data_IF_898287481437
#
_entry.id   IF_898287481437
#
_cell.length_a   1.000
_cell.length_b   1.000
_cell.length_c   1.000
_cell.angle_alpha   90.00
_cell.angle_beta   90.00
_cell.angle_gamma   90.00
#
_symmetry.space_group_name_H-M   'P 1'
#
loop_
_entity.id
_entity.type
_entity.pdbx_description
1 polymer ?
#
# COMPACT_ATOMS: atom_id res chain seq x y z
N UNK A 1 32.35 24.11 5.99
CA UNK A 1 33.36 23.26 6.21
C UNK A 1 33.10 21.53 5.41
N UNK A 2 33.20 21.37 4.53
CA UNK A 2 32.98 19.88 3.70
C UNK A 2 33.61 19.20 3.94
N UNK A 3 33.38 18.09 4.85
CA UNK A 3 34.37 16.89 5.50
C UNK A 3 34.88 16.48 4.34
N UNK A 4 36.32 15.86 3.63
CA UNK A 4 37.08 15.49 3.12
C UNK A 4 36.38 13.58 2.94
N UNK A 5 35.70 13.63 2.16
CA UNK A 5 35.21 12.49 1.40
C UNK A 5 36.04 11.03 1.23
N UNK A 6 36.40 10.49 2.52
CA UNK A 6 37.08 9.24 2.73
C UNK A 6 36.88 8.46 1.70
N UNK A 7 37.73 8.11 0.78
CA UNK A 7 38.03 7.12 0.22
C UNK A 7 38.08 5.73 1.08
N UNK A 8 36.35 5.27 0.03
CA UNK A 8 35.74 4.00 1.00
C UNK A 8 36.55 2.69 0.51
N UNK A 9 36.98 1.63 1.28
CA UNK A 9 37.73 0.52 0.56
C UNK A 9 37.08 -0.72 0.03
N UNK A 10 37.78 -1.39 -0.79
CA UNK A 10 36.88 -2.50 -1.44
C UNK A 10 36.46 -3.27 -0.74
N UNK A 11 36.38 -3.68 0.66
CA UNK A 11 35.74 -4.33 1.86
C UNK A 11 34.40 -3.68 2.06
N UNK A 12 34.18 -2.35 1.39
CA UNK A 12 33.14 -1.64 1.98
C UNK A 12 32.05 -2.00 0.94
N UNK A 13 32.32 -1.96 -0.27
CA UNK A 13 31.61 -2.38 -1.89
C UNK A 13 31.45 -3.60 -1.75
N UNK A 14 32.17 -4.97 -1.07
CA UNK A 14 32.09 -5.84 -1.09
C UNK A 14 30.62 -6.36 -0.01
N UNK A 15 30.40 -5.60 0.70
CA UNK A 15 29.11 -5.41 2.08
C UNK A 15 27.91 -4.96 1.24
N UNK A 16 27.79 -4.90 0.45
CA UNK A 16 26.93 -4.02 -0.54
C UNK A 16 26.21 -3.08 -0.16
N UNK A 17 26.70 -2.00 -0.74
CA UNK A 17 26.79 -0.55 -0.47
C UNK A 17 24.93 -0.14 -0.38
N UNK A 18 24.44 0.62 1.17
CA UNK A 18 23.40 0.93 0.81
C UNK A 18 22.93 1.47 -0.09
N UNK A 19 21.70 1.63 -0.68
CA UNK A 19 21.58 2.08 -1.99
C UNK A 19 22.34 2.16 -3.40
N UNK A 20 23.13 1.01 -3.18
CA UNK A 20 23.58 0.50 -4.75
C UNK A 20 22.48 -0.08 -5.83
N UNK A 21 21.71 -0.55 -5.29
CA UNK A 21 20.50 -0.99 -6.24
C UNK A 21 19.52 -0.25 -6.52
N UNK A 22 19.28 1.13 -6.46
CA UNK A 22 18.47 1.97 -7.03
C UNK A 22 19.12 3.08 -7.01
N UNK A 23 19.10 2.91 -8.95
CA UNK A 23 19.82 4.09 -9.43
C UNK A 23 19.03 5.94 -9.47
N UNK A 24 18.02 5.65 -8.98
CA UNK A 24 17.13 6.93 -8.71
C UNK A 24 17.27 7.21 -7.04
N UNK A 25 18.04 6.62 -6.33
CA UNK A 25 17.79 6.49 -4.89
C UNK A 25 18.50 8.38 -4.20
N UNK A 26 18.69 9.47 -5.21
CA UNK A 26 19.49 10.38 -4.98
C UNK A 26 19.08 11.59 -6.30
N UNK A 27 18.08 10.82 -7.61
CA UNK A 27 17.53 11.67 -8.21
C UNK A 27 15.94 11.70 -8.01
N UNK A 28 15.11 12.00 -7.06
CA UNK A 28 14.07 11.65 -7.36
C UNK A 28 13.56 9.96 -7.14
N UNK A 29 14.43 9.49 -6.58
CA UNK A 29 14.27 8.19 -5.80
C UNK A 29 13.34 8.19 -4.79
N UNK A 30 12.12 7.02 -5.30
CA UNK A 30 10.41 7.21 -4.51
C UNK A 30 10.95 7.30 -3.02
N UNK A 31 10.31 8.48 -2.47
CA UNK A 31 10.19 8.13 -0.36
C UNK A 31 9.66 6.25 -0.22
N UNK A 32 9.96 6.40 0.47
CA UNK A 32 9.65 5.32 1.36
C UNK A 32 8.30 4.61 0.98
N UNK A 33 7.69 3.58 0.46
CA UNK A 33 6.73 3.26 -0.26
C UNK A 33 5.35 3.19 0.71
N UNK A 34 5.78 4.14 1.89
CA UNK A 34 4.28 4.61 2.73
C UNK A 34 3.61 4.88 2.46
N UNK A 35 3.84 6.32 1.64
CA UNK A 35 2.34 6.62 1.55
C UNK A 35 1.53 6.38 0.34
N UNK A 36 1.86 5.29 -0.28
CA UNK A 36 0.99 4.91 -1.16
C UNK A 36 0.40 3.53 -0.53
N UNK A 37 0.96 3.01 0.52
CA UNK A 37 0.54 2.09 1.52
C UNK A 37 -0.88 2.55 2.21
N UNK A 38 -0.38 3.49 2.70
CA UNK A 38 -1.53 3.87 3.42
C UNK A 38 -2.64 4.19 3.08
N UNK A 39 -2.34 5.22 1.88
CA UNK A 39 -3.89 5.71 0.91
C UNK A 39 -4.63 4.68 0.40
N UNK A 40 -3.81 3.14 0.15
CA UNK A 40 -4.50 2.04 -0.03
C UNK A 40 -5.51 1.61 0.84
N UNK A 41 -4.35 1.60 2.02
CA UNK A 41 -5.35 1.01 3.51
C UNK A 41 -6.38 1.86 3.52
N UNK A 42 -6.61 2.90 3.67
CA UNK A 42 -7.64 3.71 3.64
C UNK A 42 -8.05 4.23 2.86
N UNK A 43 -8.66 3.84 1.29
CA UNK A 43 -9.14 3.69 0.33
C UNK A 43 -10.39 2.63 0.59
N UNK A 44 -9.07 1.27 0.70
CA UNK A 44 -9.85 0.57 1.32
C UNK A 44 -10.98 -0.47 2.35
N UNK A 45 -10.54 0.54 3.17
CA UNK A 45 -11.54 0.79 4.72
C UNK A 45 -12.60 1.45 4.19
N UNK A 46 -12.53 2.60 3.46
CA UNK A 46 -13.54 3.40 3.38
C UNK A 46 -14.33 2.59 2.07
N UNK A 47 -14.18 2.20 0.79
CA UNK A 47 -14.80 1.45 0.12
C UNK A 47 -15.66 0.25 0.53
N UNK A 48 -15.07 -0.64 1.58
CA UNK A 48 -15.38 -1.25 2.34
C UNK A 48 -16.83 -1.11 2.90
N UNK A 49 -16.48 0.07 3.87
CA UNK A 49 -17.43 0.20 4.67
C UNK A 49 -19.06 0.98 3.94
N UNK A 50 -18.64 1.90 3.05
CA UNK A 50 -19.35 2.73 1.72
C UNK A 50 -20.08 1.91 1.51
N UNK A 51 -19.42 0.29 0.77
CA UNK A 51 -20.01 -0.87 -0.50
C UNK A 51 -20.92 -1.73 0.77
N UNK A 52 -20.77 -1.77 2.26
CA UNK A 52 -21.62 -2.12 2.98
C UNK A 52 -22.36 -1.77 3.54
N UNK A 53 -22.44 -0.56 3.58
CA UNK A 53 -23.86 0.44 4.70
C UNK A 53 -24.36 0.58 3.02
N UNK A 54 -24.14 0.88 2.10
CA UNK A 54 -25.08 1.04 1.38
C UNK A 54 -25.81 -0.47 0.41
N UNK A 55 -24.74 -1.45 0.80
CA UNK A 55 -25.19 -2.63 -0.09
C UNK A 55 -27.12 -3.06 1.30
N UNK A 56 -26.68 -2.97 2.80
CA UNK A 56 -27.75 -3.05 3.67
C UNK A 56 -28.92 -2.48 3.34
N UNK A 57 -28.71 -1.14 3.07
CA UNK A 57 -29.73 0.15 3.32
C UNK A 57 -30.45 -0.17 1.77
N UNK A 58 -29.60 -0.79 0.76
CA UNK A 58 -30.87 -0.81 -0.95
C UNK A 58 -31.59 -2.44 -0.39
N UNK A 59 -31.19 -3.17 -0.04
CA UNK A 59 -31.50 -4.72 0.28
C UNK A 59 -33.34 -4.35 1.43
N UNK A 60 -32.94 -2.69 1.82
CA UNK A 60 -34.19 -2.53 2.74
C UNK A 60 -35.32 -1.85 1.52
N UNK A 61 -35.08 -2.00 0.37
CA UNK A 61 -35.73 -1.60 -0.74
C UNK A 61 -36.54 -2.17 -1.50
N UNK A 62 -37.63 -1.82 -1.88
CA UNK A 62 -38.59 -3.29 -3.15
C UNK A 62 -38.08 -3.25 -4.37
N UNK A 63 -36.79 -2.56 -4.53
CA UNK A 63 -36.25 -2.30 -5.59
C UNK A 63 -34.99 -3.91 -6.46
N UNK A 64 -35.10 -4.24 -7.32
CA UNK A 64 -33.86 -5.15 -7.63
C UNK A 64 -33.29 -5.03 -7.06
N UNK A 65 -32.55 -6.69 -6.45
CA UNK A 65 -31.30 -6.95 -5.21
C UNK A 65 -30.02 -6.72 -5.96
N UNK A 66 -30.06 -6.40 -7.47
CA UNK A 66 -28.55 -6.93 -8.20
C UNK A 66 -27.68 -5.51 -8.46
N UNK A 67 -27.84 -4.70 -7.63
CA UNK A 67 -27.54 -3.29 -7.35
C UNK A 67 -26.63 -3.91 -6.09
N UNK A 68 -27.61 -4.54 -4.81
CA UNK A 68 -26.64 -4.86 -3.62
C UNK A 68 -25.54 -5.83 -4.11
N UNK A 69 -26.06 -6.36 -4.88
CA UNK A 69 -25.23 -7.85 -5.50
C UNK A 69 -23.97 -7.28 -5.67
N UNK A 70 -23.91 -5.93 -6.36
CA UNK A 70 -23.09 -5.56 -6.85
C UNK A 70 -22.08 -4.96 -5.82
N UNK A 71 -23.16 -4.24 -5.07
CA UNK A 71 -22.54 -3.50 -3.45
C UNK A 71 -21.20 -4.10 -2.62
N UNK A 72 -21.53 -5.41 -2.60
CA UNK A 72 -21.22 -6.86 -2.14
C UNK A 72 -19.83 -7.45 -2.74
N UNK A 73 -20.15 -7.77 -3.92
CA UNK A 73 -19.22 -8.45 -4.71
C UNK A 73 -17.57 -7.18 -4.31
N UNK A 74 -17.94 -5.72 -4.36
CA UNK A 74 -17.02 -4.84 -4.14
C UNK A 74 -16.44 -4.51 -2.70
N UNK A 75 -17.31 -4.85 -1.83
CA UNK A 75 -16.52 -4.71 -0.54
C UNK A 75 -15.98 -6.35 -0.39
N UNK A 76 -15.97 -7.44 -1.16
CA UNK A 76 -15.64 -8.44 -1.22
C UNK A 76 -13.97 -7.81 -1.75
N UNK A 77 -13.65 -7.70 -2.62
CA UNK A 77 -12.63 -6.61 -2.81
C UNK A 77 -11.87 -5.64 -2.01
N UNK A 78 -12.68 -5.21 -1.55
CA UNK A 78 -12.02 -4.73 -0.89
C UNK A 78 -11.54 -5.20 0.68
N UNK A 79 -12.32 -5.86 0.89
CA UNK A 79 -11.79 -6.80 2.10
C UNK A 79 -10.81 -7.25 1.83
N UNK A 80 -10.63 -8.18 0.87
CA UNK A 80 -8.76 -9.06 -0.08
C UNK A 80 -8.19 -7.95 -0.14
N UNK A 81 -7.90 -6.50 -0.55
CA UNK A 81 -6.91 -5.57 -0.49
C UNK A 81 -6.69 -5.08 0.64
N UNK A 82 -7.38 -4.96 1.82
CA UNK A 82 -7.43 -4.80 3.12
C UNK A 82 -6.25 -5.44 3.50
N UNK A 83 -6.84 -7.13 3.61
CA UNK A 83 -6.13 -8.42 3.92
C UNK A 83 -4.37 -8.49 3.55
N UNK A 84 -4.67 -8.27 2.13
CA UNK A 84 -3.19 -8.40 1.36
C UNK A 84 -2.31 -7.28 1.59
N UNK A 85 -2.89 -5.91 2.03
CA UNK A 85 -2.17 -4.71 2.84
C UNK A 85 -1.78 -4.85 4.12
N UNK A 86 -2.64 -5.36 4.87
CA UNK A 86 -2.12 -5.46 6.37
C UNK A 86 -1.11 -6.72 6.05
N UNK A 87 -1.29 -8.34 5.60
CA UNK A 87 -0.37 -9.15 5.58
C UNK A 87 1.16 -8.31 4.94
N UNK A 88 1.02 -7.68 4.20
CA UNK A 88 2.34 -7.16 3.69
C UNK A 88 3.23 -6.11 4.55
N UNK A 89 2.23 -5.82 5.37
CA UNK A 89 2.53 -4.67 6.61
C UNK A 89 3.42 -5.58 7.39
N UNK A 90 2.60 -6.38 8.09
CA UNK A 90 2.52 -7.15 8.94
C UNK A 90 4.18 -8.62 9.03
N UNK A 91 4.50 -8.73 7.51
CA UNK A 91 5.44 -9.43 7.02
C UNK A 91 6.79 -8.64 7.49
N UNK A 92 6.89 -7.29 7.38
CA UNK A 92 8.26 -6.26 8.33
C UNK A 92 9.33 -6.27 6.80
N UNK A 93 8.11 -6.34 5.07
CA UNK A 93 9.40 -5.45 4.40
C UNK A 93 9.13 -4.17 4.61
N UNK A 94 10.29 -3.69 5.16
CA UNK A 94 10.59 -2.38 5.28
C UNK A 94 10.13 -1.45 3.89
N UNK A 95 8.72 -0.68 3.48
CA UNK A 95 8.45 0.06 2.70
C UNK A 95 9.49 1.60 2.47
#
# INVERSE_FOLDING_TARGET
>A
MSEPRRKRTRADYERGLPDHHDPTAGIGGAAPAQSALTLRLVLATFGLVTCTVFGILWLGTDLPAWPAVLLFVLAAVALVDLVVVARRKLRGEPG
#
